data_IF_641750782869
#
_entry.id   IF_641750782869
#
_cell.length_a   1.000
_cell.length_b   1.000
_cell.length_c   1.000
_cell.angle_alpha   90.00
_cell.angle_beta   90.00
_cell.angle_gamma   90.00
#
_symmetry.space_group_name_H-M   'P 1'
#
loop_
_entity.id
_entity.type
_entity.pdbx_description
1 polymer ?
#
# COMPACT_ATOMS: atom_id res chain seq x y z
N UNK A 1 -56.43 -48.32 -19.46
CA UNK A 1 -56.05 -47.59 -20.94
C UNK A 1 -55.78 -46.11 -20.55
N UNK A 2 -54.40 -45.91 -20.65
CA UNK A 2 -53.37 -45.82 -22.18
C UNK A 2 -53.19 -43.78 -21.86
N UNK A 3 -52.27 -43.07 -21.06
CA UNK A 3 -51.48 -43.46 -21.91
C UNK A 3 -51.44 -41.47 -22.19
N UNK A 4 -50.43 -40.75 -21.62
CA UNK A 4 -49.12 -39.71 -22.59
C UNK A 4 -49.07 -38.41 -21.09
N UNK A 5 -47.57 -38.51 -21.08
CA UNK A 5 -46.51 -37.86 -21.22
C UNK A 5 -46.52 -36.58 -21.36
N UNK A 6 -45.41 -35.96 -21.18
CA UNK A 6 -44.10 -36.14 -20.54
C UNK A 6 -43.75 -35.27 -19.71
N UNK A 7 -42.22 -35.05 -19.31
CA UNK A 7 -41.95 -33.84 -18.79
C UNK A 7 -41.29 -33.05 -19.47
N UNK A 8 -41.17 -31.79 -18.90
CA UNK A 8 -40.55 -30.77 -19.30
C UNK A 8 -40.33 -29.84 -18.35
N UNK A 9 -39.01 -30.17 -18.28
CA UNK A 9 -37.66 -29.52 -17.08
C UNK A 9 -37.88 -28.00 -17.01
N UNK A 10 -38.12 -27.27 -16.44
CA UNK A 10 -38.43 -25.72 -16.26
C UNK A 10 -36.67 -25.41 -16.11
N UNK A 11 -36.14 -25.48 -17.49
CA UNK A 11 -34.65 -24.79 -17.17
C UNK A 11 -34.94 -23.36 -17.53
N UNK A 12 -34.22 -22.83 -15.74
CA UNK A 12 -34.14 -21.69 -15.59
C UNK A 12 -34.06 -20.81 -16.62
N UNK A 13 -34.45 -19.89 -17.89
CA UNK A 13 -33.56 -19.09 -18.08
C UNK A 13 -33.17 -17.83 -17.60
N UNK A 14 -31.65 -17.40 -17.67
CA UNK A 14 -31.54 -16.51 -17.23
C UNK A 14 -31.74 -14.98 -17.84
N UNK A 15 -31.68 -14.00 -16.84
CA UNK A 15 -32.38 -12.57 -18.37
C UNK A 15 -31.30 -12.34 -19.29
N UNK A 16 -31.75 -12.91 -20.64
CA UNK A 16 -31.34 -12.74 -21.57
C UNK A 16 -31.29 -11.08 -21.98
N UNK A 17 -30.01 -10.94 -21.89
CA UNK A 17 -29.80 -9.41 -22.67
C UNK A 17 -29.48 -9.94 -24.24
N UNK A 18 -30.51 -9.36 -24.97
CA UNK A 18 -30.86 -9.09 -26.35
C UNK A 18 -29.47 -9.12 -26.89
N UNK A 19 -28.71 -10.61 -26.87
CA UNK A 19 -27.49 -10.63 -27.61
C UNK A 19 -27.35 -11.12 -29.74
N UNK A 20 -28.29 -9.78 -29.98
CA UNK A 20 -27.61 -9.70 -31.26
C UNK A 20 -26.70 -9.83 -31.84
N UNK A 21 -25.92 -10.78 -32.44
CA UNK A 21 -24.66 -10.45 -33.09
C UNK A 21 -24.84 -10.27 -34.86
N UNK A 22 -23.76 -9.14 -35.30
CA UNK A 22 -23.85 -8.85 -36.29
C UNK A 22 -24.07 -10.15 -37.33
N UNK A 23 -24.55 -9.91 -38.59
CA UNK A 23 -24.83 -10.87 -39.87
C UNK A 23 -22.80 -11.72 -40.26
N UNK A 24 -22.68 -10.40 -39.88
CA UNK A 24 -20.82 -11.10 -40.31
C UNK A 24 -20.56 -12.17 -39.57
N UNK A 25 -20.77 -11.56 -38.22
CA UNK A 25 -19.93 -12.43 -37.29
C UNK A 25 -20.91 -13.80 -37.49
N UNK A 26 -22.52 -13.83 -37.69
CA UNK A 26 -22.82 -15.10 -37.68
C UNK A 26 -22.76 -15.58 -38.91
N UNK A 27 -21.98 -15.72 -40.12
CA UNK A 27 -21.73 -16.00 -41.17
C UNK A 27 -20.36 -16.91 -40.64
N UNK A 28 -19.63 -16.22 -40.09
CA UNK A 28 -18.61 -16.93 -39.49
C UNK A 28 -18.26 -18.07 -38.47
N UNK A 29 -19.78 -17.98 -37.65
CA UNK A 29 -19.81 -19.37 -36.48
C UNK A 29 -19.68 -20.69 -37.54
N UNK A 30 -19.15 -21.54 -36.96
CA UNK A 30 -19.01 -22.88 -37.56
C UNK A 30 -21.24 -23.33 -37.46
N UNK A 31 -21.39 -23.95 -38.28
CA UNK A 31 -22.64 -24.91 -38.09
C UNK A 31 -22.73 -26.33 -37.11
N UNK A 32 -21.47 -26.59 -37.48
CA UNK A 32 -21.15 -27.76 -36.27
C UNK A 32 -21.12 -27.60 -34.63
N UNK A 33 -22.11 -27.85 -34.05
CA UNK A 33 -22.25 -27.38 -32.35
C UNK A 33 -20.99 -28.09 -31.77
N UNK A 34 -20.34 -29.43 -32.36
CA UNK A 34 -19.17 -29.43 -31.76
C UNK A 34 -18.26 -27.97 -31.65
N UNK A 35 -18.05 -28.10 -32.74
CA UNK A 35 -16.89 -27.07 -33.33
C UNK A 35 -17.48 -25.34 -32.72
N UNK A 36 -18.62 -25.63 -32.60
CA UNK A 36 -18.85 -23.68 -31.73
C UNK A 36 -18.58 -24.03 -30.48
N UNK A 37 -18.75 -25.05 -30.06
CA UNK A 37 -17.99 -25.29 -28.07
C UNK A 37 -16.70 -24.87 -28.23
N UNK A 38 -16.22 -25.41 -29.41
CA UNK A 38 -14.61 -25.45 -29.25
C UNK A 38 -14.36 -23.97 -29.60
N UNK A 39 -14.82 -23.07 -30.14
CA UNK A 39 -14.49 -21.72 -30.60
C UNK A 39 -14.78 -20.98 -29.04
N UNK A 40 -16.19 -21.15 -28.72
CA UNK A 40 -16.60 -20.73 -27.30
C UNK A 40 -15.41 -20.96 -26.09
N UNK A 41 -15.01 -22.22 -26.02
CA UNK A 41 -13.81 -22.74 -25.09
C UNK A 41 -12.55 -21.22 -25.55
N UNK A 42 -12.19 -21.61 -26.78
CA UNK A 42 -11.13 -20.70 -27.21
C UNK A 42 -11.19 -18.99 -26.59
N UNK A 43 -12.75 -18.83 -27.22
CA UNK A 43 -12.81 -17.50 -26.75
C UNK A 43 -12.67 -17.11 -24.69
N UNK A 44 -13.18 -18.04 -24.45
CA UNK A 44 -13.12 -18.10 -22.73
C UNK A 44 -11.75 -18.24 -22.29
N UNK A 45 -11.05 -19.16 -23.19
CA UNK A 45 -9.53 -19.27 -22.73
C UNK A 45 -9.02 -17.53 -23.34
N UNK A 46 -9.12 -17.61 -24.25
CA UNK A 46 -8.56 -16.39 -24.16
C UNK A 46 -8.88 -14.68 -23.47
N UNK A 47 -10.00 -14.78 -23.36
CA UNK A 47 -10.32 -13.89 -22.16
C UNK A 47 -10.20 -13.98 -20.80
N UNK A 48 -9.86 -15.28 -20.02
CA UNK A 48 -9.11 -15.48 -19.05
C UNK A 48 -7.59 -15.50 -19.04
N UNK A 49 -7.17 -15.55 -19.95
CA UNK A 49 -5.88 -15.66 -20.38
C UNK A 49 -5.82 -13.87 -20.19
N UNK A 50 -5.92 -12.91 -20.96
CA UNK A 50 -6.12 -11.84 -21.00
C UNK A 50 -6.31 -10.99 -19.60
N UNK A 51 -7.45 -11.60 -19.14
CA UNK A 51 -7.53 -11.43 -17.99
C UNK A 51 -6.57 -11.33 -16.86
N UNK A 52 -5.94 -12.87 -16.43
CA UNK A 52 -4.87 -13.18 -15.98
C UNK A 52 -3.42 -12.01 -16.03
N UNK A 53 -2.98 -12.21 -17.41
CA UNK A 53 -1.63 -11.02 -17.30
C UNK A 53 -2.31 -9.57 -17.32
N UNK A 54 -3.45 -9.26 -17.44
CA UNK A 54 -3.83 -7.82 -16.42
C UNK A 54 -3.08 -7.94 -15.19
N UNK A 55 -4.50 -8.97 -14.54
CA UNK A 55 -3.83 -9.19 -13.12
C UNK A 55 -2.69 -9.08 -12.43
N UNK A 56 -1.85 -10.03 -13.47
CA UNK A 56 -0.29 -10.41 -12.98
C UNK A 56 0.31 -8.89 -13.10
N UNK A 57 0.35 -8.08 -14.41
CA UNK A 57 0.99 -6.97 -14.52
C UNK A 57 0.50 -6.04 -13.38
N UNK A 58 -0.41 -5.77 -12.95
CA UNK A 58 -1.13 -5.28 -11.76
C UNK A 58 -0.54 -5.49 -10.43
N UNK A 59 -0.28 -6.80 -10.36
CA UNK A 59 0.58 -7.33 -9.02
C UNK A 59 2.02 -7.16 -8.97
N UNK A 60 2.40 -7.16 -10.46
CA UNK A 60 3.87 -6.84 -10.27
C UNK A 60 4.39 -5.21 -10.22
N UNK A 61 3.06 -4.54 -10.62
CA UNK A 61 3.28 -2.89 -10.26
C UNK A 61 3.06 -3.07 -8.79
N UNK A 62 1.93 -3.26 -7.89
CA UNK A 62 1.43 -3.07 -6.80
C UNK A 62 2.99 -3.71 -5.73
N UNK A 63 3.94 -5.00 -6.33
CA UNK A 63 5.07 -4.79 -5.33
C UNK A 63 5.84 -4.41 -5.29
N UNK A 64 6.18 -3.96 -6.57
CA UNK A 64 7.36 -2.62 -6.58
C UNK A 64 7.04 -1.11 -6.08
N UNK A 65 5.92 -0.87 -5.83
CA UNK A 65 5.36 0.37 -5.26
C UNK A 65 5.58 0.12 -3.79
N UNK A 66 5.32 -1.04 -3.13
CA UNK A 66 5.45 -1.64 -2.12
C UNK A 66 6.62 -1.29 -1.34
N UNK A 67 7.86 -2.30 -2.26
CA UNK A 67 9.42 -2.36 -2.12
C UNK A 67 9.54 -1.03 -2.01
N UNK A 68 9.64 -0.04 -2.48
CA UNK A 68 9.61 1.55 -2.65
C UNK A 68 9.32 2.29 -1.65
N UNK A 69 8.22 2.24 -1.19
CA UNK A 69 7.93 2.10 0.45
C UNK A 69 8.29 1.91 1.31
N UNK A 70 8.67 0.95 1.34
CA UNK A 70 9.32 -0.06 2.26
C UNK A 70 10.90 0.52 2.65
N UNK A 71 11.58 0.79 1.50
CA UNK A 71 12.74 1.64 1.48
C UNK A 71 12.79 2.92 2.10
N UNK A 72 12.06 3.71 1.47
CA UNK A 72 11.46 4.89 2.37
C UNK A 72 11.41 5.47 3.56
N UNK A 73 10.33 4.36 4.04
CA UNK A 73 10.19 4.04 5.65
C UNK A 73 11.38 3.63 6.31
N UNK A 74 12.29 2.90 5.45
CA UNK A 74 12.68 2.26 6.16
C UNK A 74 13.81 3.51 6.39
N UNK A 75 14.43 4.32 5.11
CA UNK A 75 15.34 5.47 5.38
C UNK A 75 14.47 6.79 6.48
N UNK A 76 13.16 6.97 6.37
CA UNK A 76 12.78 7.51 7.25
C UNK A 76 12.60 7.37 8.89
N UNK A 77 12.66 5.98 9.36
CA UNK A 77 13.25 5.62 10.33
C UNK A 77 14.97 5.99 10.75
N UNK A 78 15.49 5.69 9.59
CA UNK A 78 16.88 5.81 10.26
C UNK A 78 17.28 7.26 10.57
N UNK A 79 16.79 8.92 9.64
CA UNK A 79 16.55 9.55 9.94
C UNK A 79 15.78 9.93 11.28
N UNK A 80 15.17 9.62 11.99
CA UNK A 80 14.14 9.78 12.84
C UNK A 80 14.91 9.44 14.18
N UNK A 81 15.72 8.34 13.65
CA UNK A 81 16.95 7.68 14.76
C UNK A 81 18.22 8.32 14.97
N UNK A 82 18.42 8.73 14.17
CA UNK A 82 19.60 10.08 14.40
C UNK A 82 19.04 11.27 14.74
N UNK A 83 18.18 12.10 14.49
CA UNK A 83 17.36 12.74 15.08
C UNK A 83 17.32 13.08 16.77
N UNK A 84 16.81 11.54 17.12
CA UNK A 84 16.50 11.67 18.47
C UNK A 84 17.81 11.86 19.30
N UNK A 85 18.97 11.04 18.60
CA UNK A 85 20.01 10.48 19.03
C UNK A 85 20.83 12.11 19.02
N UNK A 86 20.73 13.21 18.23
CA UNK A 86 20.96 14.36 18.82
C UNK A 86 20.35 15.35 19.34
N UNK A 87 19.16 14.80 19.52
CA UNK A 87 18.56 16.08 20.39
C UNK A 87 18.98 15.15 22.04
N UNK A 88 18.73 14.01 22.00
CA UNK A 88 19.32 13.64 23.10
C UNK A 88 20.86 13.72 23.96
N UNK A 89 21.87 13.96 23.31
CA UNK A 89 23.14 14.29 23.14
C UNK A 89 22.99 15.80 23.52
N UNK A 90 22.05 16.80 22.60
CA UNK A 90 21.81 18.37 23.17
C UNK A 90 21.02 18.32 24.49
N UNK A 91 20.71 17.70 24.80
CA UNK A 91 20.06 17.77 25.85
C UNK A 91 20.73 17.72 27.03
N UNK A 92 21.50 16.14 27.08
CA UNK A 92 22.27 16.26 27.85
C UNK A 92 23.72 17.24 28.28
N UNK A 93 24.23 17.89 26.99
CA UNK A 93 24.95 18.96 26.87
C UNK A 93 24.09 20.00 27.42
N UNK A 94 22.82 20.18 27.52
CA UNK A 94 22.68 21.61 27.95
C UNK A 94 22.57 21.73 29.51
N UNK A 95 22.30 20.42 30.29
CA UNK A 95 21.80 19.78 31.47
C UNK A 95 23.08 20.42 32.04
N UNK A 96 24.45 20.11 31.17
CA UNK A 96 25.57 19.88 32.04
C UNK A 96 26.23 21.83 32.13
N UNK A 97 25.77 22.55 31.28
CA UNK A 97 25.97 23.71 30.66
C UNK A 97 25.30 24.35 31.85
N UNK A 98 23.59 24.66 31.89
CA UNK A 98 23.45 24.40 33.23
C UNK A 98 23.77 24.64 34.67
N UNK A 99 24.17 23.51 34.73
CA UNK A 99 24.73 23.28 36.26
C UNK A 99 26.29 24.12 36.13
N UNK A 100 27.00 24.18 35.39
CA UNK A 100 28.38 24.94 34.94
C UNK A 100 27.44 26.40 35.10
N UNK A 101 26.80 26.94 34.41
CA UNK A 101 26.35 28.48 34.88
C UNK A 101 25.89 28.40 36.13
N UNK A 102 25.14 27.43 36.89
CA UNK A 102 25.19 27.76 38.22
C UNK A 102 26.08 27.37 39.22
N UNK A 103 27.01 26.92 39.18
CA UNK A 103 28.35 26.79 39.82
C UNK A 103 28.98 28.32 39.75
N UNK A 104 29.23 28.69 38.45
CA UNK A 104 29.62 30.50 38.14
C UNK A 104 28.59 30.89 38.90
N UNK A 105 27.56 31.39 38.40
CA UNK A 105 26.89 32.17 39.50
C UNK A 105 26.97 31.99 41.03
N UNK A 106 27.04 30.91 41.51
CA UNK A 106 27.29 30.84 43.52
C UNK A 106 28.80 31.31 43.46
N UNK A 107 29.81 31.40 42.57
CA UNK A 107 31.04 31.76 42.84
C UNK A 107 31.23 32.90 42.52
N UNK A 108 30.72 33.82 41.85
CA UNK A 108 30.51 35.48 41.23
C UNK A 108 29.71 35.87 42.37
N UNK A 109 28.87 35.39 43.05
CA UNK A 109 28.10 35.86 44.08
C UNK A 109 28.86 35.97 45.76
N UNK A 110 29.83 34.45 45.43
CA UNK A 110 30.54 34.73 46.69
C UNK A 110 32.21 35.76 46.74
N UNK A 111 32.52 36.39 45.36
CA UNK A 111 33.71 36.89 45.24
C UNK A 111 32.78 38.17 45.16
N UNK A 112 31.39 38.51 44.95
CA UNK A 112 31.13 40.24 44.81
C UNK A 112 31.10 40.16 46.67
N UNK A 113 30.40 39.12 47.28
CA UNK A 113 30.69 39.41 48.42
C UNK A 113 31.71 39.91 49.33
N UNK A 114 33.02 39.15 48.96
CA UNK A 114 34.28 39.64 49.66
C UNK A 114 34.81 40.46 49.59
N UNK A 115 34.44 41.06 47.77
CA UNK A 115 34.82 42.54 47.22
C UNK A 115 34.46 43.81 48.44
N UNK A 116 32.64 43.11 48.43
CA UNK A 116 31.99 44.02 49.21
C UNK A 116 33.18 43.96 51.03
N UNK A 117 33.73 43.01 51.32
CA UNK A 117 34.03 42.83 52.71
C UNK A 117 35.00 43.53 52.80
N UNK A 118 36.44 43.47 51.53
CA UNK A 118 37.40 44.49 51.50
C UNK A 118 37.30 46.24 51.29
N UNK A 119 36.33 46.35 50.71
CA UNK A 119 35.92 47.76 50.44
C UNK A 119 35.49 48.51 51.37
N UNK A 120 34.91 47.57 52.74
CA UNK A 120 34.46 48.20 53.53
C UNK A 120 35.49 48.41 55.26
N UNK A 121 36.61 48.12 54.68
CA UNK A 121 37.80 48.35 55.65
C UNK A 121 38.32 49.34 55.25
#
# INVERSE_FOLDING_TARGET
MARHEASASAAAAAPGVDFHLPDEILAVIPTNPYEQLDVARKITSMAIASRVSRLEADAARLRRDLADRDRAEAELRARLADSDARLAAALDENAKLAKERDSLAATTKRLARNLAKVLAF
#
